data_IF_393105026891
#
_entry.id   IF_393105026891
#
_cell.length_a   1.000
_cell.length_b   1.000
_cell.length_c   1.000
_cell.angle_alpha   90.00
_cell.angle_beta   90.00
_cell.angle_gamma   90.00
#
_symmetry.space_group_name_H-M   'P 1'
#
loop_
_entity.id
_entity.type
_entity.pdbx_description
1 polymer ?
#
# COMPACT_ATOMS: atom_id res chain seq x y z
N UNK A 1 28.14 16.26 10.95
CA UNK A 1 28.74 15.30 9.41
C UNK A 1 28.42 14.10 10.11
N UNK A 2 28.37 13.09 9.79
CA UNK A 2 27.97 11.62 10.30
C UNK A 2 28.71 11.22 8.29
N UNK A 3 29.95 11.33 8.57
CA UNK A 3 30.55 10.13 7.36
C UNK A 3 30.22 8.82 7.61
N UNK A 4 29.77 8.19 6.44
CA UNK A 4 29.74 6.50 6.00
C UNK A 4 29.47 6.31 7.47
N UNK A 5 28.33 6.18 8.45
CA UNK A 5 27.83 4.62 9.29
C UNK A 5 28.04 3.58 8.39
N UNK A 6 29.37 2.63 8.36
CA UNK A 6 29.59 1.54 7.86
C UNK A 6 29.24 0.58 9.18
N UNK A 7 28.11 0.06 8.98
CA UNK A 7 27.88 -1.56 9.91
C UNK A 7 28.29 -2.47 9.51
N UNK A 8 28.96 -3.05 10.59
CA UNK A 8 29.57 -4.07 10.08
C UNK A 8 28.59 -5.17 10.60
N UNK A 9 29.65 -7.09 9.91
CA UNK A 9 28.61 -7.35 10.17
C UNK A 9 27.60 -8.18 11.07
N UNK A 10 28.45 -7.52 12.74
CA UNK A 10 28.07 -8.28 13.98
C UNK A 10 26.64 -7.32 14.35
N UNK A 11 27.08 -5.85 14.23
CA UNK A 11 26.88 -4.56 14.21
C UNK A 11 24.95 -4.91 13.62
N UNK A 12 24.66 -5.36 12.26
CA UNK A 12 23.80 -6.04 11.36
C UNK A 12 23.13 -6.74 11.78
N UNK A 13 23.62 -8.20 12.04
CA UNK A 13 22.96 -9.12 13.51
C UNK A 13 22.23 -8.66 14.61
N UNK A 14 23.03 -8.11 15.14
CA UNK A 14 22.72 -8.00 16.53
C UNK A 14 21.21 -7.05 16.24
N UNK A 15 21.19 -5.89 15.40
CA UNK A 15 20.22 -4.65 15.27
C UNK A 15 18.66 -5.77 14.64
N UNK A 16 19.34 -6.66 13.57
CA UNK A 16 18.26 -7.60 13.09
C UNK A 16 17.90 -8.08 14.13
N UNK A 17 18.49 -8.85 15.16
CA UNK A 17 17.85 -9.77 16.34
C UNK A 17 16.85 -8.61 16.79
N UNK A 18 17.01 -7.63 17.06
CA UNK A 18 15.97 -6.37 18.00
C UNK A 18 14.69 -6.27 17.58
N UNK A 19 15.51 -6.35 15.77
CA UNK A 19 13.83 -5.90 14.84
C UNK A 19 13.23 -7.16 14.95
N UNK A 20 13.52 -8.65 14.98
CA UNK A 20 12.98 -9.90 14.87
C UNK A 20 11.97 -10.31 16.41
N UNK A 21 12.63 -9.69 17.84
CA UNK A 21 12.43 -9.79 18.57
C UNK A 21 10.94 -8.57 18.92
N UNK A 22 10.94 -7.49 18.05
CA UNK A 22 9.72 -6.43 18.00
C UNK A 22 8.92 -6.57 17.18
N UNK A 23 9.21 -7.74 15.83
CA UNK A 23 8.50 -8.30 15.12
C UNK A 23 7.90 -9.24 15.66
N UNK A 24 8.01 -10.40 16.24
CA UNK A 24 7.22 -11.05 16.74
C UNK A 24 6.19 -10.90 18.26
N UNK A 25 6.52 -10.15 18.84
CA UNK A 25 5.82 -9.59 19.74
C UNK A 25 4.80 -8.77 19.95
N UNK A 26 4.89 -7.78 18.28
CA UNK A 26 4.19 -6.70 17.91
C UNK A 26 3.78 -6.80 16.85
N UNK A 27 4.33 -7.43 15.78
CA UNK A 27 3.65 -7.00 14.32
C UNK A 27 3.50 -7.79 13.36
N UNK A 28 3.97 -9.33 13.82
CA UNK A 28 3.04 -10.51 13.65
C UNK A 28 2.05 -10.90 13.67
N UNK A 29 1.22 -10.55 14.39
CA UNK A 29 -0.35 -10.66 14.55
C UNK A 29 -1.07 -9.72 13.53
N UNK A 30 -0.68 -8.59 12.82
CA UNK A 30 -0.88 -7.81 11.76
C UNK A 30 -0.08 -8.58 10.48
N UNK A 31 0.67 -9.43 10.42
CA UNK A 31 1.12 -9.94 9.27
C UNK A 31 2.30 -9.04 8.54
N UNK A 32 2.73 -8.21 8.98
CA UNK A 32 4.57 -7.79 8.82
C UNK A 32 5.30 -8.51 8.37
N UNK A 33 5.77 -8.65 6.97
CA UNK A 33 6.63 -9.46 6.53
C UNK A 33 7.68 -9.01 6.97
N UNK A 34 8.10 -9.88 7.70
CA UNK A 34 10.01 -9.80 8.05
C UNK A 34 10.41 -10.30 6.73
N UNK A 35 11.81 -9.15 5.79
CA UNK A 35 13.14 -10.00 5.33
C UNK A 35 13.60 -10.32 5.80
N UNK A 36 13.89 -11.80 5.05
CA UNK A 36 15.27 -12.70 5.37
C UNK A 36 16.29 -11.86 5.61
N UNK A 37 17.19 -12.24 6.99
CA UNK A 37 18.63 -11.51 6.86
C UNK A 37 19.04 -12.09 5.91
N UNK A 38 19.66 -13.33 5.16
CA UNK A 38 20.36 -13.73 4.35
C UNK A 38 19.82 -14.10 3.08
N UNK A 39 20.21 -13.82 1.78
CA UNK A 39 20.11 -14.67 0.76
C UNK A 39 20.32 -16.38 0.27
N UNK A 40 19.14 -16.67 0.13
CA UNK A 40 19.36 -17.98 -0.19
C UNK A 40 20.48 -18.75 -0.65
N UNK A 41 20.86 -18.47 -1.80
CA UNK A 41 22.23 -18.98 -2.16
C UNK A 41 23.92 -18.05 -2.16
N UNK A 42 23.59 -17.18 -1.13
CA UNK A 42 25.09 -16.64 -1.20
C UNK A 42 25.70 -16.19 0.64
N UNK A 43 24.45 -16.54 1.23
CA UNK A 43 25.33 -15.78 2.48
C UNK A 43 25.61 -14.34 2.55
N UNK A 44 24.77 -13.67 1.81
CA UNK A 44 24.51 -12.22 1.53
C UNK A 44 23.92 -11.34 2.61
N UNK A 45 23.61 -10.36 2.56
CA UNK A 45 22.44 -9.91 3.66
C UNK A 45 21.31 -9.68 2.74
N UNK A 46 20.26 -10.07 2.41
CA UNK A 46 19.28 -9.09 1.47
C UNK A 46 19.12 -7.32 2.08
N UNK A 47 18.88 -6.91 0.46
CA UNK A 47 18.62 -5.37 0.47
C UNK A 47 17.62 -4.72 1.43
N UNK A 48 16.65 -5.60 1.57
CA UNK A 48 15.70 -5.36 2.21
C UNK A 48 16.03 -5.16 3.50
N UNK A 49 17.02 -5.79 4.13
CA UNK A 49 17.14 -6.26 5.53
C UNK A 49 18.12 -4.43 5.85
N UNK A 50 19.10 -4.97 4.74
CA UNK A 50 20.46 -3.72 5.00
C UNK A 50 19.25 -2.23 5.11
N UNK A 51 18.41 -2.25 4.63
CA UNK A 51 17.66 -0.75 4.35
C UNK A 51 17.15 -0.88 5.86
N UNK A 52 16.21 -1.94 6.04
CA UNK A 52 15.40 -2.04 7.60
C UNK A 52 16.35 -1.55 8.64
N UNK A 53 17.24 -2.44 8.84
CA UNK A 53 18.42 -2.09 10.10
C UNK A 53 19.12 -0.81 9.76
N UNK A 54 19.37 -0.39 9.08
CA UNK A 54 19.83 1.24 8.59
C UNK A 54 18.69 1.92 9.20
N UNK A 55 17.92 2.14 8.93
CA UNK A 55 17.04 2.63 9.78
C UNK A 55 16.40 2.28 11.06
N UNK A 56 16.60 1.40 11.32
CA UNK A 56 16.48 1.08 12.89
C UNK A 56 17.56 1.01 13.88
N UNK A 57 18.44 1.48 13.45
CA UNK A 57 20.00 1.79 13.33
C UNK A 57 19.94 2.03 15.74
N UNK A 58 19.02 3.24 15.64
CA UNK A 58 19.35 3.88 17.27
C UNK A 58 17.68 4.02 17.89
N UNK A 59 16.57 2.67 17.23
CA UNK A 59 15.96 2.64 17.48
C UNK A 59 15.48 2.49 19.60
N UNK A 60 14.83 3.42 19.77
CA UNK A 60 13.64 3.88 19.52
C UNK A 60 13.71 5.25 19.30
N UNK A 61 14.88 6.27 19.07
CA UNK A 61 15.26 7.31 18.63
C UNK A 61 16.02 7.24 17.37
N UNK A 62 15.09 6.96 16.14
CA UNK A 62 15.28 6.59 14.75
C UNK A 62 15.81 7.95 14.58
N UNK A 63 16.65 8.48 13.18
CA UNK A 63 16.95 9.46 12.65
C UNK A 63 16.34 9.55 11.26
N UNK A 64 16.29 10.42 10.52
CA UNK A 64 16.09 11.23 9.54
C UNK A 64 17.15 10.42 8.30
N UNK A 65 17.00 9.77 7.34
CA UNK A 65 18.47 9.36 6.32
C UNK A 65 17.43 9.54 5.22
N UNK A 66 18.27 10.34 4.58
CA UNK A 66 18.64 10.35 3.19
C UNK A 66 18.57 9.39 1.90
N UNK A 67 17.81 9.77 1.01
CA UNK A 67 17.89 8.77 -0.14
C UNK A 67 19.41 8.54 -0.90
N UNK A 68 20.11 9.45 -1.10
CA UNK A 68 21.65 9.02 -1.36
C UNK A 68 22.40 8.45 0.06
N UNK A 69 22.10 9.08 1.31
CA UNK A 69 22.81 8.19 2.10
C UNK A 69 22.14 6.75 2.32
N UNK A 70 21.09 6.40 2.45
CA UNK A 70 20.51 4.89 2.55
C UNK A 70 21.07 4.18 1.07
N UNK A 71 21.49 4.70 -0.35
CA UNK A 71 21.95 4.13 -1.57
C UNK A 71 23.36 3.92 -0.89
N UNK A 72 24.20 5.10 -0.63
CA UNK A 72 25.19 4.41 -0.46
C UNK A 72 26.19 3.32 0.38
N UNK A 73 24.81 3.83 1.78
CA UNK A 73 25.40 2.38 2.73
C UNK A 73 24.86 0.87 1.67
N UNK A 74 23.37 1.08 1.16
CA UNK A 74 23.20 -0.10 0.51
C UNK A 74 24.79 -0.51 -0.71
N UNK A 75 24.94 0.26 -0.97
CA UNK A 75 26.41 0.10 -2.61
C UNK A 75 27.93 -0.60 -1.42
N UNK A 76 27.68 -0.08 -0.27
CA UNK A 76 28.84 -1.02 0.30
C UNK A 76 28.41 -2.18 0.24
N UNK A 77 27.45 -2.75 -0.02
CA UNK A 77 27.22 -4.62 0.05
C UNK A 77 27.13 -4.76 -1.44
N UNK A 78 26.25 -3.95 -1.98
CA UNK A 78 26.09 -4.17 -3.06
C UNK A 78 26.22 -2.73 -4.32
N UNK A 79 27.83 -2.92 -5.24
CA UNK A 79 28.32 -1.49 -5.71
C UNK A 79 27.61 -1.16 -6.79
N UNK A 80 26.82 -2.43 -7.56
CA UNK A 80 25.91 -1.85 -8.71
C UNK A 80 24.74 -1.63 -8.95
N UNK A 81 24.24 -1.09 -7.45
CA UNK A 81 22.47 -0.69 -6.75
C UNK A 81 22.13 0.56 -7.02
N UNK A 82 21.48 0.98 -8.04
CA UNK A 82 20.49 2.21 -8.31
C UNK A 82 19.99 2.42 -7.31
N UNK A 83 19.77 3.73 -7.45
CA UNK A 83 18.64 4.72 -6.18
C UNK A 83 17.75 3.62 -5.76
N UNK A 84 17.92 3.55 -4.00
CA UNK A 84 17.33 2.59 -3.78
C UNK A 84 15.93 2.98 -3.51
N UNK A 85 15.07 2.47 -3.67
CA UNK A 85 13.36 2.91 -3.33
C UNK A 85 13.15 1.73 -2.65
N UNK A 86 14.09 0.74 -2.20
CA UNK A 86 13.50 -0.27 -0.93
C UNK A 86 12.38 -0.09 0.09
N UNK A 87 13.19 1.31 0.68
CA UNK A 87 12.00 1.94 2.09
C UNK A 87 10.98 2.30 1.53
N UNK A 88 10.26 2.42 -0.03
CA UNK A 88 9.21 2.48 0.02
C UNK A 88 8.20 1.48 0.03
N UNK A 89 9.07 0.25 -0.71
CA UNK A 89 8.33 -0.99 -0.85
C UNK A 89 8.14 -1.91 0.51
N UNK A 90 9.11 -1.07 1.73
CA UNK A 90 9.36 -2.17 3.07
C UNK A 90 8.06 -1.22 3.73
N UNK A 91 7.78 -0.22 3.34
CA UNK A 91 6.63 0.78 4.27
C UNK A 91 5.40 0.04 3.87
N UNK A 92 4.70 0.41 3.22
CA UNK A 92 3.26 0.27 2.50
C UNK A 92 2.84 -1.35 2.33
N UNK A 93 4.05 -2.06 1.34
CA UNK A 93 3.70 -3.31 0.59
C UNK A 93 4.48 -4.03 1.88
N UNK A 94 5.17 -4.54 2.95
CA UNK A 94 5.79 -5.19 3.69
C UNK A 94 5.15 -4.86 5.28
N UNK A 95 4.76 -3.36 5.50
CA UNK A 95 3.82 -3.33 6.37
C UNK A 95 4.65 -2.61 7.65
N UNK A 96 5.90 -2.33 7.31
CA UNK A 96 6.88 -1.45 8.55
C UNK A 96 6.52 0.17 8.15
N UNK A 97 6.32 0.78 9.89
CA UNK A 97 5.65 2.31 9.89
C UNK A 97 7.12 3.32 9.42
N UNK A 98 7.73 2.91 8.48
CA UNK A 98 8.56 4.10 7.53
C UNK A 98 7.80 5.05 7.14
N UNK A 99 8.49 6.12 7.45
CA UNK A 99 7.89 7.82 6.89
C UNK A 99 8.73 7.84 5.67
N UNK A 100 7.84 8.30 4.32
CA UNK A 100 8.92 8.70 3.35
C UNK A 100 8.69 10.70 3.12
N UNK A 101 9.69 11.10 3.06
CA UNK A 101 9.36 12.29 2.73
C UNK A 101 9.00 13.18 1.22
N UNK A 102 7.91 14.00 1.37
CA UNK A 102 6.70 14.25 0.19
C UNK A 102 5.52 13.65 0.00
N UNK A 103 5.15 12.96 1.30
CA UNK A 103 3.72 12.79 2.16
C UNK A 103 3.71 13.66 2.93
N UNK A 104 1.91 13.93 3.20
CA UNK A 104 1.13 14.33 4.37
C UNK A 104 1.37 12.90 5.43
N UNK A 105 2.42 12.85 5.84
CA UNK A 105 3.08 12.21 7.10
C UNK A 105 1.96 12.65 8.06
N UNK A 106 1.35 11.97 8.50
CA UNK A 106 0.36 12.35 10.32
C UNK A 106 1.28 11.95 11.12
N UNK A 107 2.60 11.43 11.55
CA UNK A 107 3.41 11.44 12.83
C UNK A 107 4.55 12.15 12.57
N UNK A 108 5.60 12.69 11.37
CA UNK A 108 6.32 13.11 10.94
C UNK A 108 6.89 13.90 10.07
N UNK A 109 7.04 15.11 10.09
CA UNK A 109 7.39 15.96 9.18
C UNK A 109 8.68 15.50 8.64
N UNK A 110 8.82 15.44 7.58
CA UNK A 110 10.40 14.92 6.98
C UNK A 110 10.79 15.35 5.64
N UNK A 111 11.82 15.80 4.85
CA UNK A 111 11.94 16.47 3.42
C UNK A 111 11.58 15.44 2.40
N UNK A 112 11.21 15.97 1.36
CA UNK A 112 11.18 14.97 -0.11
C UNK A 112 12.85 14.23 -0.32
N UNK A 113 13.14 12.90 -0.70
CA UNK A 113 13.86 12.41 -0.55
C UNK A 113 14.59 11.53 0.51
N UNK A 114 13.74 11.96 1.82
CA UNK A 114 14.01 11.52 2.84
C UNK A 114 12.99 10.09 3.36
N UNK A 115 13.78 8.94 4.32
CA UNK A 115 13.10 7.83 5.24
C UNK A 115 13.87 8.51 6.51
N UNK A 116 12.27 7.79 7.00
CA UNK A 116 12.78 7.63 8.85
C UNK A 116 11.62 6.76 9.22
N UNK A 117 12.32 4.89 10.12
CA UNK A 117 11.62 4.00 10.33
C UNK A 117 10.85 5.24 11.93
N UNK A 118 9.08 4.89 11.85
CA UNK A 118 8.96 5.60 13.10
C UNK A 118 8.98 4.86 13.90
N UNK A 119 7.97 3.65 14.24
CA UNK A 119 8.24 2.64 15.47
C UNK A 119 8.14 1.13 14.64
N UNK A 120 8.83 0.39 15.58
CA UNK A 120 8.56 -1.28 15.60
C UNK A 120 7.53 -1.72 16.44
N UNK A 121 6.68 -1.13 16.96
CA UNK A 121 5.48 -1.30 17.84
C UNK A 121 4.34 -1.39 17.10
N UNK A 122 4.04 -0.78 16.18
CA UNK A 122 2.84 -0.74 15.33
C UNK A 122 3.09 -0.68 13.80
N UNK A 123 2.11 -1.96 12.93
CA UNK A 123 2.36 -1.73 11.82
C UNK A 123 1.98 -0.20 10.55
N UNK A 124 2.46 -0.38 9.74
CA UNK A 124 2.18 0.94 8.54
C UNK A 124 0.22 0.82 8.76
N UNK A 125 -0.17 2.33 8.74
CA UNK A 125 -1.37 2.44 9.04
C UNK A 125 -1.65 2.00 7.80
N UNK A 126 -2.94 1.35 8.07
CA UNK A 126 -3.96 0.99 6.67
C UNK A 126 -3.49 -0.46 6.35
N UNK A 127 -2.04 -0.43 6.73
CA UNK A 127 -1.09 -2.02 6.44
C UNK A 127 -2.68 -2.83 6.61
N UNK A 128 -2.72 -3.63 5.65
CA UNK A 128 -4.00 -4.85 5.89
C UNK A 128 -3.04 -6.24 5.49
N UNK A 129 -3.35 -7.05 6.13
CA UNK A 129 -2.51 -8.46 6.14
C UNK A 129 -2.89 -9.06 4.86
N UNK A 130 -1.48 -9.01 4.24
CA UNK A 130 -1.02 -8.55 2.96
C UNK A 130 -2.31 -8.94 1.70
N UNK A 131 -2.94 -7.83 1.16
CA UNK A 131 -3.49 -7.84 -0.21
C UNK A 131 -4.55 -8.75 -0.79
N UNK A 132 -4.96 -9.53 0.70
CA UNK A 132 -5.74 -10.57 0.14
C UNK A 132 -6.86 -10.34 1.42
N UNK A 133 -8.00 -9.56 1.42
CA UNK A 133 -8.98 -10.21 1.25
C UNK A 133 -9.56 -11.26 0.88
N UNK A 134 -9.08 -12.23 0.64
CA UNK A 134 -9.31 -13.55 0.14
C UNK A 134 -9.72 -14.62 1.29
N UNK A 135 -10.70 -14.37 1.21
CA UNK A 135 -11.37 -16.15 2.05
C UNK A 135 -12.63 -15.81 3.10
N UNK A 136 -13.11 -14.57 3.22
CA UNK A 136 -14.02 -14.18 3.55
C UNK A 136 -14.85 -13.71 3.25
N UNK A 137 -16.38 -14.22 3.25
CA UNK A 137 -17.57 -13.70 2.49
C UNK A 137 -18.54 -13.03 3.86
N UNK A 138 -18.20 -13.03 5.14
CA UNK A 138 -18.32 -12.49 6.12
C UNK A 138 -18.55 -11.02 6.11
N UNK A 139 -19.67 -10.75 5.84
CA UNK A 139 -20.33 -8.98 5.85
C UNK A 139 -19.56 -7.92 7.09
N UNK A 140 -19.79 -8.54 8.18
CA UNK A 140 -19.24 -7.99 9.09
C UNK A 140 -17.99 -7.18 8.84
N UNK A 141 -16.70 -8.60 8.88
CA UNK A 141 -15.85 -8.83 8.72
C UNK A 141 -15.11 -7.70 7.73
N UNK A 142 -16.13 -8.17 6.73
CA UNK A 142 -15.54 -6.75 5.37
C UNK A 142 -15.92 -5.46 5.63
N UNK A 143 -16.36 -4.92 6.50
CA UNK A 143 -17.53 -3.91 6.83
C UNK A 143 -16.18 -3.11 7.84
N UNK A 144 -15.73 -3.98 8.96
CA UNK A 144 -14.46 -3.90 9.65
C UNK A 144 -14.20 -3.06 8.54
N UNK A 145 -12.78 -4.04 8.09
CA UNK A 145 -11.72 -3.75 7.55
C UNK A 145 -11.81 -2.56 6.70
N UNK A 146 -13.26 -1.79 6.43
CA UNK A 146 -13.26 -0.51 5.64
C UNK A 146 -13.88 0.40 6.80
N UNK A 147 -13.54 0.17 8.26
CA UNK A 147 -13.91 1.32 9.28
C UNK A 147 -15.55 1.22 9.08
N UNK A 148 -16.52 0.09 8.42
CA UNK A 148 -17.64 0.60 8.40
C UNK A 148 -17.72 1.67 7.76
N UNK A 149 -17.08 1.71 6.37
CA UNK A 149 -17.11 2.92 5.37
C UNK A 149 -17.69 2.67 3.88
N UNK A 150 -18.08 3.32 2.90
CA UNK A 150 -18.38 3.18 1.28
C UNK A 150 -16.90 3.36 0.99
N UNK A 151 -15.87 2.71 0.53
CA UNK A 151 -14.78 2.02 -0.41
C UNK A 151 -14.66 3.59 -1.51
N UNK A 152 -16.26 3.46 -2.09
CA UNK A 152 -16.02 4.77 -2.65
C UNK A 152 -16.20 6.53 -2.16
N UNK A 153 -16.82 6.33 -1.64
CA UNK A 153 -17.25 8.13 -0.97
C UNK A 153 -16.64 8.27 0.59
N UNK A 154 -16.61 7.49 1.14
CA UNK A 154 -15.74 7.53 2.41
C UNK A 154 -17.15 7.61 3.70
N UNK A 155 -18.22 7.69 3.33
CA UNK A 155 -19.07 7.99 4.20
C UNK A 155 -19.46 6.93 4.71
N UNK A 156 -19.91 6.87 6.27
CA UNK A 156 -19.82 5.68 7.27
C UNK A 156 -20.92 4.96 7.89
N UNK A 157 -20.95 3.83 7.79
CA UNK A 157 -22.69 2.87 8.00
C UNK A 157 -22.95 3.97 9.39
N UNK A 158 -24.81 4.21 9.11
CA UNK A 158 -25.60 4.82 9.82
C UNK A 158 -25.47 5.99 10.48
N UNK A 159 -24.04 6.73 9.98
CA UNK A 159 -23.99 8.31 9.36
C UNK A 159 -24.91 9.04 8.86
N UNK A 160 -24.85 10.22 8.91
CA UNK A 160 -25.33 11.32 7.88
C UNK A 160 -24.36 10.79 6.53
N UNK A 161 -24.96 11.08 5.88
CA UNK A 161 -24.33 10.38 3.97
C UNK A 161 -23.41 11.66 3.82
N UNK A 162 -21.76 11.49 3.40
CA UNK A 162 -21.34 12.59 3.11
C UNK A 162 -22.02 14.06 2.07
N UNK A 163 -22.37 13.07 1.02
CA UNK A 163 -22.95 14.36 -0.18
C UNK A 163 -24.33 14.61 0.58
N UNK A 164 -24.99 13.67 0.94
CA UNK A 164 -26.92 13.57 0.94
C UNK A 164 -26.90 13.29 2.56
N UNK A 165 -26.27 14.52 3.43
CA UNK A 165 -26.41 14.49 5.04
C UNK A 165 -28.45 14.78 5.64
N UNK A 166 -29.06 14.43 4.71
CA UNK A 166 -30.82 14.20 4.94
C UNK A 166 -30.90 13.16 4.71
N UNK A 167 -30.28 11.97 5.00
CA UNK A 167 -30.01 10.62 4.32
C UNK A 167 -28.74 9.60 5.24
N UNK A 168 -29.69 8.31 5.82
CA UNK A 168 -28.37 7.42 6.57
C UNK A 168 -28.14 6.88 5.35
N UNK A 169 -26.16 6.92 5.99
CA UNK A 169 -25.36 6.21 5.18
C UNK A 169 -25.82 4.06 5.06
N UNK A 170 -25.92 3.24 4.49
CA UNK A 170 -26.41 2.27 4.69
C UNK A 170 -25.14 1.55 3.39
N UNK A 171 -24.61 0.24 4.05
CA UNK A 171 -23.75 -0.13 3.42
C UNK A 171 -24.28 -1.51 2.40
N UNK A 172 -23.85 -1.61 1.16
CA UNK A 172 -24.34 -2.71 0.46
C UNK A 172 -22.81 -3.64 0.23
N UNK A 173 -23.34 -4.73 -0.57
CA UNK A 173 -22.38 -5.77 -1.17
C UNK A 173 -22.10 -5.21 -2.09
N UNK A 174 -20.74 -4.57 -2.69
CA UNK A 174 -20.78 -4.41 -4.25
C UNK A 174 -19.63 -5.28 -4.48
N UNK A 175 -19.82 -5.31 -5.86
CA UNK A 175 -19.16 -5.94 -7.14
C UNK A 175 -17.46 -4.99 -7.00
N UNK A 176 -16.43 -6.05 -6.49
CA UNK A 176 -15.34 -4.79 -7.20
C UNK A 176 -14.89 -5.21 -8.87
N UNK A 177 -15.33 -5.97 -9.21
CA UNK A 177 -15.14 -6.64 -10.54
C UNK A 177 -16.78 -7.09 -11.30
N UNK A 178 -17.52 -6.20 -11.72
CA UNK A 178 -18.87 -6.96 -11.89
C UNK A 178 -19.42 -7.94 -12.97
N UNK A 179 -18.37 -7.99 -13.98
CA UNK A 179 -18.28 -9.45 -14.40
C UNK A 179 -17.57 -10.65 -14.04
N UNK A 180 -17.36 -10.65 -12.48
CA UNK A 180 -17.37 -11.51 -11.68
C UNK A 180 -18.42 -11.75 -10.42
N UNK A 181 -18.22 -13.42 -9.97
CA UNK A 181 -19.70 -13.59 -8.81
C UNK A 181 -18.70 -12.25 -7.53
N UNK A 182 -20.87 -12.07 -6.84
CA UNK A 182 -20.41 -11.37 -5.73
C UNK A 182 -19.58 -12.99 -4.30
N UNK A 183 -18.47 -12.53 -4.70
CA UNK A 183 -18.13 -13.92 -3.63
C UNK A 183 -16.83 -12.78 -2.93
N UNK A 184 -15.95 -13.49 -1.72
CA UNK A 184 -15.04 -13.19 -0.81
C UNK A 184 -14.10 -12.80 -2.03
N UNK A 185 -13.54 -11.93 -1.97
CA UNK A 185 -12.45 -11.22 -2.98
C UNK A 185 -12.21 -10.07 -3.90
N UNK A 186 -14.48 -10.34 -4.49
CA UNK A 186 -14.32 -9.26 -5.83
C UNK A 186 -15.57 -8.94 -4.79
N UNK A 187 -15.71 -8.45 -3.18
CA UNK A 187 -16.28 -7.38 -2.61
C UNK A 187 -15.83 -6.54 -2.15
N UNK A 188 -16.58 -5.22 -2.10
CA UNK A 188 -16.03 -3.87 -1.77
C UNK A 188 -17.57 -3.47 -1.17
N UNK A 189 -17.43 -2.67 0.20
CA UNK A 189 -18.33 -2.25 1.07
C UNK A 189 -19.06 -1.05 0.26
N UNK A 190 -19.88 -0.66 -0.42
CA UNK A 190 -20.07 0.26 -0.87
C UNK A 190 -21.83 1.19 -0.30
N UNK A 191 -21.70 2.37 -0.12
CA UNK A 191 -22.96 2.95 -0.09
C UNK A 191 -24.19 3.10 -0.61
N UNK A 192 -25.24 3.04 -0.46
CA UNK A 192 -26.66 2.80 -1.15
C UNK A 192 -27.00 3.72 -2.78
N UNK A 193 -26.11 4.67 -2.81
CA UNK A 193 -25.92 5.59 -3.27
C UNK A 193 -25.06 5.65 -4.54
N UNK A 194 -23.55 5.22 -3.96
CA UNK A 194 -22.80 4.85 -4.88
C UNK A 194 -22.49 3.45 -5.89
N UNK A 195 -23.06 2.89 -5.09
CA UNK A 195 -23.34 1.32 -5.67
C UNK A 195 -24.77 1.71 -7.43
N UNK A 196 -25.41 2.45 -6.33
CA UNK A 196 -26.75 2.98 -7.35
C UNK A 196 -26.24 3.54 -8.79
N UNK A 197 -25.28 4.48 -8.45
CA UNK A 197 -24.80 5.01 -9.61
C UNK A 197 -23.78 4.77 -10.17
N UNK A 198 -23.25 3.63 -10.18
CA UNK A 198 -22.07 3.11 -10.79
C UNK A 198 -22.91 1.97 -11.58
N UNK A 199 -23.75 1.06 -11.11
CA UNK A 199 -24.77 0.26 -12.30
C UNK A 199 -23.50 -0.79 -12.54
N UNK A 200 -22.66 -1.40 -12.31
CA UNK A 200 -21.40 -2.26 -13.05
C UNK A 200 -20.76 -1.72 -14.20
N UNK A 201 -20.50 -0.45 -14.23
CA UNK A 201 -20.15 -0.12 -15.32
C UNK A 201 -18.32 0.20 -14.92
N UNK A 202 -17.94 -0.05 -13.77
CA UNK A 202 -16.53 0.49 -13.57
C UNK A 202 -16.13 -0.84 -12.89
N UNK A 203 -14.64 -1.16 -12.71
CA UNK A 203 -13.87 -2.28 -11.96
C UNK A 203 -12.96 -1.16 -11.21
N UNK A 204 -13.40 -1.56 -9.76
CA UNK A 204 -12.14 -0.78 -8.25
C UNK A 204 -11.22 -1.91 -8.40
N UNK A 205 -10.19 -1.12 -7.30
CA UNK A 205 -9.52 -1.98 -6.79
C UNK A 205 -10.16 -2.55 -5.31
N UNK A 206 -8.64 -2.93 -4.53
CA UNK A 206 -9.79 -3.23 -3.04
C UNK A 206 -9.82 -1.63 -2.23
N UNK A 207 -8.87 -0.50 -2.53
CA UNK A 207 -9.62 0.60 -2.19
C UNK A 207 -10.93 1.48 -2.73
N UNK A 208 -11.51 0.78 -3.69
CA UNK A 208 -12.61 1.52 -4.10
C UNK A 208 -12.00 2.40 -5.27
N UNK A 209 -11.23 2.74 -5.68
CA UNK A 209 -10.53 3.39 -7.16
C UNK A 209 -10.73 2.74 -8.15
N UNK A 210 -11.23 3.42 -9.05
CA UNK A 210 -11.89 2.85 -10.65
C UNK A 210 -10.51 2.76 -11.64
N UNK A 211 -10.20 1.25 -11.94
CA UNK A 211 -8.72 0.67 -12.49
C UNK A 211 -9.19 0.41 -14.05
N UNK A 212 -10.67 0.44 -14.07
CA UNK A 212 -10.72 -0.56 -15.66
C UNK A 212 -12.40 -0.10 -15.75
N UNK A 213 -12.73 -0.31 -17.17
CA UNK A 213 -14.32 0.19 -17.73
C UNK A 213 -14.90 -1.20 -17.79
N UNK A 214 -16.02 -1.61 -17.08
CA UNK A 214 -15.96 -3.45 -17.20
C UNK A 214 -17.75 -3.39 -18.36
N UNK A 215 -17.62 -1.98 -18.53
CA UNK A 215 -19.12 -2.20 -19.81
C UNK A 215 -18.49 -1.17 -20.65
N UNK A 216 -18.19 -1.64 -22.11
CA UNK A 216 -17.58 -0.48 -22.58
C UNK A 216 -18.82 0.14 -23.72
N UNK A 217 -19.78 -0.21 -23.52
CA UNK A 217 -21.24 0.35 -24.10
C UNK A 217 -21.56 1.60 -23.46
N UNK A 218 -20.83 1.53 -22.42
CA UNK A 218 -21.19 3.27 -21.40
C UNK A 218 -19.89 4.02 -22.31
N UNK A 219 -18.92 3.85 -23.02
CA UNK A 219 -18.26 4.70 -23.80
C UNK A 219 -19.56 5.35 -24.75
N UNK A 220 -19.97 5.30 -24.98
CA UNK A 220 -21.43 5.88 -26.09
C UNK A 220 -21.75 6.75 -24.94
N UNK A 221 -21.43 7.13 -23.90
CA UNK A 221 -21.86 8.18 -23.35
C UNK A 221 -20.81 9.73 -22.67
N UNK A 222 -19.82 8.96 -23.47
CA UNK A 222 -19.00 9.91 -23.31
C UNK A 222 -19.14 11.06 -24.66
N UNK A 223 -18.38 12.36 -24.34
CA UNK A 223 -18.22 13.44 -24.99
C UNK A 223 -18.03 13.16 -26.32
N UNK A 224 -17.56 13.42 -27.53
CA UNK A 224 -17.60 13.18 -29.01
C UNK A 224 -16.05 12.63 -29.23
N UNK A 225 -15.39 13.78 -28.60
CA UNK A 225 -14.21 13.98 -28.51
C UNK A 225 -13.46 12.96 -27.70
N UNK A 226 -13.73 12.42 -26.28
CA UNK A 226 -13.09 11.34 -25.86
C UNK A 226 -13.70 9.82 -26.67
N UNK A 227 -14.81 9.95 -27.06
CA UNK A 227 -15.03 9.15 -28.19
C UNK A 227 -14.27 8.59 -29.08
N UNK A 228 -13.92 9.88 -30.39
CA UNK A 228 -13.03 9.83 -31.28
C UNK A 228 -11.60 9.37 -30.66
N UNK A 229 -10.90 9.98 -30.00
CA UNK A 229 -10.01 9.31 -28.67
C UNK A 229 -9.59 8.22 -28.80
N UNK A 230 -10.53 7.81 -27.81
CA UNK A 230 -10.21 6.08 -27.74
C UNK A 230 -10.47 5.11 -29.08
N UNK A 231 -11.36 5.30 -29.91
CA UNK A 231 -11.53 4.85 -31.58
C UNK A 231 -10.01 5.00 -32.05
N UNK A 232 -9.70 6.26 -32.10
CA UNK A 232 -7.87 6.23 -32.52
C UNK A 232 -6.85 5.46 -32.00
N UNK A 233 -7.25 4.96 -30.15
CA UNK A 233 -6.12 3.98 -29.70
C UNK A 233 -6.56 2.95 -30.43
N UNK A 234 -7.61 2.58 -30.23
CA UNK A 234 -7.74 1.29 -30.61
C UNK A 234 -7.87 1.13 -32.01
N UNK A 235 -8.23 1.26 -32.81
CA UNK A 235 -7.53 1.41 -34.36
C UNK A 235 -6.28 0.99 -34.54
N UNK A 236 -5.75 2.10 -33.98
CA UNK A 236 -3.94 1.81 -34.33
C UNK A 236 -3.66 0.36 -33.61
N UNK A 237 -3.90 0.17 -32.36
CA UNK A 237 -3.55 -1.10 -31.48
C UNK A 237 -4.32 -2.20 -32.56
N UNK A 238 -5.24 -2.13 -33.20
CA UNK A 238 -5.90 -3.60 -34.26
C UNK A 238 -5.93 -3.36 -35.82
N UNK A 239 -4.93 -2.43 -36.01
CA UNK A 239 -5.33 -2.24 -37.68
C UNK A 239 -3.68 -1.89 -38.48
N UNK A 240 -2.69 -1.35 -37.57
CA UNK A 240 -1.55 -0.74 -37.78
C UNK A 240 -0.58 -1.46 -37.67
N UNK A 241 -1.10 -2.45 -37.08
CA UNK A 241 0.66 -3.42 -37.08
C UNK A 241 1.80 -3.73 -38.32
#
# INVERSE_FOLDING_TARGET
MIDNLILNKKSIESIYQTISQYHEKYLKQFGVKLPKLYAANKGKFTKDVLVLVYLAYDYPKTRKVSKEELTKFVRSYYPNTNDVQQARHLGAQAGWWIVAGGRDNIVLKIKRGSYQLYTLEQPYPGFKKGHRISGTDNWEKIKEVYNFRCATCGSQEGKPHLHWPATKTKLQKAHMDPNRPLIAGNIIPQCQKCNRADRNRWVYDEKGRVIKLADANFVKNFDKNVRKKIYRILHKEFHEK
#
